data_IF_268163727492
#
_entry.id   IF_268163727492
#
_cell.length_a   1.000
_cell.length_b   1.000
_cell.length_c   1.000
_cell.angle_alpha   90.00
_cell.angle_beta   90.00
_cell.angle_gamma   90.00
#
_symmetry.space_group_name_H-M   'P 1'
#
loop_
_entity.id
_entity.type
_entity.pdbx_description
1 polymer ?
#
# COMPACT_ATOMS: atom_id res chain seq x y z
N UNK A 1 -9.88 0.02 7.88
CA UNK A 1 -9.10 0.40 7.09
C UNK A 1 -9.30 -0.06 5.43
N UNK A 2 -10.12 -1.38 5.58
CA UNK A 2 -10.12 -1.52 3.65
C UNK A 2 -10.69 -0.63 3.04
N UNK A 3 -11.14 0.57 3.16
CA UNK A 3 -11.66 1.64 2.50
C UNK A 3 -10.80 2.73 2.64
N UNK A 4 -9.97 2.75 3.16
CA UNK A 4 -9.02 4.00 2.89
C UNK A 4 -8.34 4.52 1.62
N UNK A 5 -8.04 3.18 1.13
CA UNK A 5 -7.30 4.04 -0.56
C UNK A 5 -8.54 4.42 -0.85
N UNK A 6 -9.65 3.61 -1.15
CA UNK A 6 -10.88 4.67 -1.89
C UNK A 6 -11.73 6.00 -0.94
N UNK A 7 -11.10 6.30 -0.27
CA UNK A 7 -11.58 7.30 0.40
C UNK A 7 -10.23 8.65 0.20
N UNK A 8 -9.10 8.35 -0.39
CA UNK A 8 -7.58 8.95 -0.36
C UNK A 8 -8.49 9.31 -2.03
N UNK A 9 -9.09 7.81 -2.78
CA UNK A 9 -9.40 8.21 -4.35
C UNK A 9 -9.81 9.41 -4.34
N UNK A 10 -11.13 9.72 -3.52
CA UNK A 10 -12.20 10.43 -3.60
C UNK A 10 -11.63 11.89 -3.18
N UNK A 11 -10.84 12.05 -2.32
CA UNK A 11 -10.34 13.40 -1.96
C UNK A 11 -9.33 13.64 -2.52
N UNK A 12 -8.28 13.04 -3.54
CA UNK A 12 -7.21 13.39 -4.12
C UNK A 12 -7.33 13.51 -5.80
N UNK A 13 -8.33 12.00 -5.99
CA UNK A 13 -8.05 12.19 -7.22
C UNK A 13 -9.17 12.49 -8.11
N UNK A 14 -10.30 12.84 -7.43
CA UNK A 14 -12.04 13.81 -7.78
C UNK A 14 -11.27 15.16 -7.37
N UNK A 15 -10.74 15.59 -6.13
CA UNK A 15 -11.19 16.81 -5.50
C UNK A 15 -9.94 17.49 -6.80
N UNK A 16 -8.54 17.40 -6.85
CA UNK A 16 -7.36 17.75 -7.59
C UNK A 16 -7.24 17.19 -8.79
N UNK A 17 -7.99 15.99 -9.14
CA UNK A 17 -7.42 15.65 -10.70
C UNK A 17 -8.12 16.26 -11.89
N UNK A 18 -8.12 17.29 -11.78
CA UNK A 18 -8.20 19.01 -12.61
C UNK A 18 -6.92 19.65 -13.84
N UNK A 19 -7.11 20.07 -14.86
CA UNK A 19 -6.30 20.49 -15.67
C UNK A 19 -6.25 21.95 -15.72
N UNK A 20 -7.96 22.11 -14.77
CA UNK A 20 -7.75 23.96 -15.21
C UNK A 20 -8.02 24.15 -13.48
N UNK A 21 -7.61 25.42 -13.66
CA UNK A 21 -7.48 26.04 -12.35
C UNK A 21 -8.08 26.86 -11.92
N UNK A 22 -8.36 27.79 -10.24
CA UNK A 22 -9.11 28.30 -10.23
C UNK A 22 -9.82 29.54 -10.69
N UNK A 23 -8.93 30.21 -11.70
CA UNK A 23 -9.29 31.21 -12.63
C UNK A 23 -9.66 30.79 -14.40
N UNK A 24 -9.57 29.57 -14.10
CA UNK A 24 -9.61 28.99 -15.71
C UNK A 24 -9.30 28.59 -16.84
N UNK A 25 -7.68 28.58 -16.21
CA UNK A 25 -6.67 28.26 -16.85
C UNK A 25 -6.17 26.83 -17.44
N UNK A 26 -5.96 26.48 -18.07
CA UNK A 26 -5.27 25.10 -18.05
C UNK A 26 -3.75 24.98 -17.06
N UNK A 27 -3.74 24.12 -16.50
CA UNK A 27 -2.20 23.91 -15.71
C UNK A 27 -1.51 23.07 -16.73
N UNK A 28 0.31 23.49 -16.26
CA UNK A 28 1.15 22.92 -17.35
C UNK A 28 1.61 21.33 -16.54
N UNK A 29 1.20 21.21 -15.17
CA UNK A 29 2.03 20.59 -13.77
C UNK A 29 0.74 19.36 -13.78
N UNK A 30 1.31 17.82 -13.48
CA UNK A 30 0.37 16.82 -13.03
C UNK A 30 -0.36 17.65 -11.31
N UNK A 31 -1.39 17.47 -11.68
CA UNK A 31 -2.59 17.72 -10.78
C UNK A 31 -3.01 16.74 -9.12
N UNK A 32 -2.72 15.52 -9.77
CA UNK A 32 -2.84 14.42 -9.00
C UNK A 32 -2.51 13.17 -9.27
N UNK A 33 -2.36 12.23 -8.25
CA UNK A 33 -1.26 11.10 -8.26
C UNK A 33 -2.65 9.91 -8.69
N UNK A 34 -2.71 8.53 -9.40
CA UNK A 34 -3.88 7.24 -9.77
C UNK A 34 -3.16 7.03 -8.22
N UNK A 35 -4.26 6.39 -7.40
CA UNK A 35 -4.11 5.92 -6.38
C UNK A 35 -4.94 4.96 -6.45
N UNK A 36 -4.65 3.66 -5.77
CA UNK A 36 -5.78 2.42 -5.89
C UNK A 36 -4.88 1.16 -4.53
N UNK A 37 -5.47 0.45 -4.08
CA UNK A 37 -5.08 0.18 -3.09
C UNK A 37 -5.94 -0.82 -2.05
N UNK A 38 -5.96 -2.23 -1.97
CA UNK A 38 -6.60 -3.21 -1.47
C UNK A 38 -6.04 -3.34 0.64
N UNK A 39 -6.49 -4.17 1.49
CA UNK A 39 -6.13 -4.92 1.96
C UNK A 39 -5.00 -6.25 1.51
N UNK A 40 -3.73 -6.18 2.24
CA UNK A 40 -2.76 -6.30 1.70
C UNK A 40 -3.06 -8.18 1.20
N UNK A 41 -3.45 -8.90 1.90
CA UNK A 41 -3.65 -10.45 1.84
C UNK A 41 -5.10 -10.21 0.64
N UNK A 42 -5.57 -9.71 -0.14
CA UNK A 42 -6.35 -9.49 -0.89
C UNK A 42 -5.82 -8.99 -2.32
N UNK A 43 -5.11 -7.80 -2.30
CA UNK A 43 -4.21 -7.49 -3.11
C UNK A 43 -3.01 -8.44 -3.45
N UNK A 44 -2.30 -9.33 -2.75
CA UNK A 44 -1.77 -10.50 -3.33
C UNK A 44 -2.31 -10.99 -4.55
N UNK A 45 -3.52 -11.51 -4.83
CA UNK A 45 -4.18 -12.27 -5.42
C UNK A 45 -4.64 -11.72 -6.57
N UNK A 46 -4.85 -10.00 -6.58
CA UNK A 46 -5.30 -9.52 -7.37
C UNK A 46 -4.26 -8.54 -8.15
N UNK A 47 -3.13 -7.81 -7.88
CA UNK A 47 -2.39 -6.94 -8.77
C UNK A 47 -0.74 -6.93 -8.03
N UNK A 48 -0.75 -7.55 -7.56
CA UNK A 48 1.04 -8.08 -6.70
C UNK A 48 2.00 -8.25 -7.71
N UNK A 49 1.45 -8.84 -8.63
CA UNK A 49 1.92 -9.86 -9.76
C UNK A 49 2.57 -8.60 -10.67
N UNK A 50 1.56 -7.43 -11.06
CA UNK A 50 2.13 -6.13 -11.83
C UNK A 50 3.01 -5.44 -11.18
N UNK A 51 2.89 -5.67 -9.65
CA UNK A 51 3.68 -4.49 -8.99
C UNK A 51 4.99 -5.61 -8.78
N UNK A 52 5.43 -6.11 -8.97
CA UNK A 52 6.48 -7.31 -8.72
C UNK A 52 7.68 -7.14 -10.42
N UNK A 53 6.36 -7.94 -11.30
CA UNK A 53 7.16 -8.33 -12.87
C UNK A 53 6.84 -7.45 -13.89
N UNK A 54 6.09 -6.06 -13.37
CA UNK A 54 5.31 -5.43 -14.69
C UNK A 54 6.20 -4.59 -15.31
N UNK A 55 6.46 -3.99 -16.22
CA UNK A 55 6.93 -3.66 -16.67
C UNK A 55 7.02 -1.80 -16.53
N UNK A 56 5.84 -1.20 -15.72
CA UNK A 56 5.43 -0.10 -14.98
C UNK A 56 6.18 -0.19 -13.57
N UNK A 57 7.07 0.86 -13.45
CA UNK A 57 7.23 0.81 -11.75
C UNK A 57 6.45 1.75 -10.99
N UNK A 58 5.53 1.17 -10.10
CA UNK A 58 4.71 1.84 -8.99
C UNK A 58 5.05 1.98 -7.93
N UNK A 59 4.91 2.86 -7.22
CA UNK A 59 5.44 2.89 -5.89
C UNK A 59 4.73 2.56 -4.98
N UNK A 60 5.28 1.36 -3.83
CA UNK A 60 3.92 1.02 -2.93
C UNK A 60 4.11 1.75 -1.07
N UNK A 61 3.14 1.56 -1.14
CA UNK A 61 3.06 2.17 0.91
C UNK A 61 2.31 1.01 1.50
N UNK A 62 3.10 0.67 2.13
CA UNK A 62 2.15 -0.62 2.95
C UNK A 62 1.70 -0.24 4.51
N UNK A 63 0.98 -0.05 5.20
CA UNK A 63 0.31 0.71 6.35
C UNK A 63 0.26 -0.58 7.38
N UNK A 64 0.70 -1.17 8.12
CA UNK A 64 0.88 -1.96 9.13
C UNK A 64 0.41 -1.72 10.48
N UNK A 65 -0.09 -2.26 11.54
CA UNK A 65 -0.14 -2.30 12.88
C UNK A 65 0.29 -3.14 13.44
N UNK A 66 1.45 -2.83 14.71
CA UNK A 66 1.84 -3.97 15.46
C UNK A 66 0.82 -4.52 16.15
N UNK A 67 -0.11 -4.34 16.77
CA UNK A 67 -1.08 -4.87 18.00
C UNK A 67 -2.41 -5.12 16.77
N UNK A 68 -2.82 -6.24 17.34
CA UNK A 68 -4.01 -6.20 16.47
C UNK A 68 -5.49 -5.39 17.59
N UNK A 69 -6.47 -5.42 16.38
CA UNK A 69 -7.62 -4.23 17.27
C UNK A 69 -8.61 -5.21 18.22
N UNK A 70 -8.31 -6.27 18.29
CA UNK A 70 -9.49 -7.00 19.89
C UNK A 70 -7.97 -7.26 20.81
N UNK A 71 -8.12 -7.50 21.96
CA UNK A 71 -7.41 -7.83 22.89
C UNK A 71 -6.91 -9.32 22.90
N UNK A 72 -7.88 -9.86 22.16
CA UNK A 72 -7.39 -11.72 21.86
C UNK A 72 -6.98 -11.93 20.16
N UNK A 73 -6.10 -12.58 19.98
CA UNK A 73 -6.12 -13.07 18.75
C UNK A 73 -5.64 -14.59 18.44
N UNK A 74 -6.25 -15.05 17.64
CA UNK A 74 -6.16 -17.04 17.37
C UNK A 74 -4.60 -17.09 17.39
N UNK A 75 -4.23 -18.06 18.32
CA UNK A 75 -3.06 -18.73 17.85
C UNK A 75 -2.87 -20.23 17.33
N UNK A 76 -2.11 -20.04 16.49
CA UNK A 76 -2.12 -20.93 15.96
C UNK A 76 -0.43 -21.57 15.49
N UNK A 77 0.42 -23.06 15.91
CA UNK A 77 1.37 -22.99 16.21
C UNK A 77 2.49 -22.00 16.57
N UNK A 78 2.42 -21.44 17.58
CA UNK A 78 2.77 -21.19 18.57
C UNK A 78 2.71 -19.01 17.77
N UNK A 79 2.14 -18.74 16.77
CA UNK A 79 2.43 -17.68 16.40
C UNK A 79 0.76 -17.03 16.10
N UNK A 80 0.17 -15.78 16.18
CA UNK A 80 -0.81 -15.15 16.35
C UNK A 80 -1.12 -14.82 15.05
N UNK A 81 -2.50 -14.74 14.40
CA UNK A 81 -2.85 -13.93 13.02
C UNK A 81 -2.10 -12.61 12.99
N UNK A 82 -1.84 -11.82 13.55
CA UNK A 82 -1.49 -9.97 13.57
C UNK A 82 0.04 -10.51 13.04
N UNK A 83 0.81 -11.41 13.87
CA UNK A 83 2.18 -11.25 13.47
C UNK A 83 2.67 -12.19 11.97
N UNK A 84 1.35 -13.18 12.11
CA UNK A 84 1.90 -13.49 10.56
C UNK A 84 1.27 -13.13 9.03
N UNK A 85 0.19 -11.84 9.63
CA UNK A 85 0.03 -10.77 8.79
C UNK A 85 0.83 -9.79 8.73
N UNK A 86 2.08 -9.45 9.74
CA UNK A 86 2.81 -8.44 9.80
C UNK A 86 4.05 -9.35 8.81
N UNK A 87 4.35 -10.28 9.23
CA UNK A 87 5.70 -11.22 8.52
C UNK A 87 4.90 -10.74 7.00
N UNK A 88 3.88 -11.35 6.54
CA UNK A 88 3.64 -11.29 5.00
C UNK A 88 3.83 -9.87 4.46
N UNK A 89 3.64 -8.94 5.52
CA UNK A 89 3.72 -7.33 5.09
C UNK A 89 5.45 -7.09 4.86
N UNK A 90 6.52 -7.68 5.37
CA UNK A 90 7.56 -7.76 5.46
C UNK A 90 8.20 -8.22 4.08
N UNK A 91 7.75 -9.62 4.09
CA UNK A 91 8.21 -10.50 3.04
C UNK A 91 7.87 -9.83 1.65
N UNK A 92 6.87 -8.97 1.45
CA UNK A 92 6.47 -8.45 0.45
C UNK A 92 7.22 -6.96 0.29
N UNK A 93 7.27 -6.26 1.08
CA UNK A 93 8.02 -5.17 0.96
C UNK A 93 9.53 -5.83 0.67
N UNK A 94 10.50 -6.77 1.20
CA UNK A 94 11.80 -7.40 1.23
C UNK A 94 11.55 -7.77 -0.39
N UNK A 95 10.64 -8.53 -0.39
CA UNK A 95 10.72 -9.02 -2.10
C UNK A 95 9.98 -7.91 -2.95
N UNK A 96 9.99 -6.94 -2.83
CA UNK A 96 9.68 -5.61 -3.89
C UNK A 96 10.98 -5.32 -4.16
N UNK A 97 11.67 -4.45 -2.95
CA UNK A 97 13.10 -4.67 -3.06
C UNK A 97 14.19 -4.99 -3.40
N UNK A 98 14.23 -6.35 -3.32
CA UNK A 98 15.41 -7.22 -3.84
C UNK A 98 15.15 -7.85 -4.61
N UNK A 99 14.30 -8.58 -4.73
CA UNK A 99 13.72 -9.50 -6.10
C UNK A 99 14.34 -11.21 -5.89
N UNK A 100 14.15 -11.96 -6.47
CA UNK A 100 14.53 -13.10 -6.81
C UNK A 100 14.95 -13.67 -8.10
N UNK A 101 16.33 -13.66 -8.07
CA UNK A 101 16.89 -14.53 -9.67
C UNK A 101 16.25 -15.98 -9.80
N UNK A 102 16.07 -15.88 -10.86
CA UNK A 102 15.95 -17.28 -11.48
C UNK A 102 16.13 -18.01 -12.95
N UNK A 103 16.54 -18.90 -12.85
CA UNK A 103 16.84 -19.24 -13.97
C UNK A 103 15.51 -19.37 -15.39
N UNK A 104 14.36 -19.53 -14.85
CA UNK A 104 13.28 -19.78 -15.09
C UNK A 104 12.74 -18.15 -14.98
N UNK A 105 12.97 -17.49 -16.65
CA UNK A 105 12.24 -16.38 -16.72
C UNK A 105 11.05 -15.68 -16.00
N UNK A 106 10.31 -16.83 -15.95
CA UNK A 106 8.76 -16.42 -15.16
C UNK A 106 8.80 -16.36 -13.95
N UNK A 107 10.26 -17.03 -13.26
CA UNK A 107 9.79 -17.03 -11.53
C UNK A 107 10.90 -15.60 -11.19
N UNK A 108 11.41 -15.14 -12.47
CA UNK A 108 12.34 -13.78 -12.05
C UNK A 108 12.01 -12.63 -11.87
N UNK A 109 11.94 -12.27 -10.43
CA UNK A 109 11.70 -10.91 -10.02
C UNK A 109 12.75 -9.87 -10.11
N UNK A 110 12.70 -8.95 -10.94
CA UNK A 110 13.91 -8.13 -11.08
C UNK A 110 14.14 -7.12 -9.45
N UNK A 111 13.42 -7.17 -8.59
CA UNK A 111 13.33 -6.12 -7.10
C UNK A 111 13.69 -4.79 -7.73
N UNK A 112 14.25 -3.88 -6.54
CA UNK A 112 14.08 -2.39 -7.14
C UNK A 112 13.29 -1.59 -7.25
N UNK A 113 12.29 -2.32 -6.60
CA UNK A 113 10.57 -1.69 -6.52
C UNK A 113 10.56 -0.64 -5.25
N UNK A 114 10.48 0.76 -5.39
CA UNK A 114 10.20 1.77 -4.63
C UNK A 114 9.11 1.38 -3.73
N UNK A 115 9.48 0.95 -2.33
CA UNK A 115 8.12 0.71 -1.37
C UNK A 115 8.56 1.56 -0.18
N UNK A 116 7.58 1.83 0.90
CA UNK A 116 8.06 2.54 1.78
C UNK A 116 6.79 1.52 2.67
N UNK A 117 6.93 1.54 4.40
CA UNK A 117 6.15 0.98 5.56
C UNK A 117 5.66 1.64 6.29
N UNK A 118 4.19 2.28 6.56
CA UNK A 118 4.33 3.06 7.66
C UNK A 118 3.60 1.99 8.72
N UNK A 119 4.37 1.89 9.83
CA UNK A 119 3.48 1.19 10.90
C UNK A 119 3.60 1.95 11.79
N UNK A 120 2.12 1.66 12.84
CA UNK A 120 1.50 2.14 13.83
C UNK A 120 1.31 1.51 14.63
N UNK A 121 0.90 1.63 15.88
CA UNK A 121 0.68 1.15 17.12
C UNK A 121 -0.47 -0.01 16.71
N UNK A 122 -1.21 0.79 16.97
CA UNK A 122 -3.33 -0.20 16.24
C UNK A 122 -4.01 0.85 15.86
N UNK A 123 -4.98 0.64 15.18
CA UNK A 123 -5.96 1.13 14.47
C UNK A 123 -7.09 1.73 15.25
N UNK A 124 -6.48 2.87 15.10
CA UNK A 124 -7.93 3.73 16.47
C UNK A 124 -7.89 5.41 15.74
N UNK A 125 -8.76 6.20 16.20
CA UNK A 125 -9.27 7.10 15.79
C UNK A 125 -7.82 8.16 15.99
N UNK A 126 -7.17 8.26 16.71
CA UNK A 126 -5.52 9.13 16.80
C UNK A 126 -5.04 8.59 15.38
N UNK A 127 -5.06 7.00 15.18
CA UNK A 127 -3.88 6.84 14.25
C UNK A 127 -4.46 6.98 12.62
N UNK A 128 -5.84 6.78 12.70
CA UNK A 128 -6.72 7.00 11.44
C UNK A 128 -6.49 8.85 11.07
N UNK A 129 -6.39 9.84 12.00
CA UNK A 129 -6.34 11.31 12.11
C UNK A 129 -5.08 11.79 11.64
N UNK A 130 -4.25 10.95 11.89
CA UNK A 130 -2.77 10.99 11.72
C UNK A 130 -2.20 10.56 10.45
N UNK A 131 -3.11 9.38 10.00
CA UNK A 131 -2.64 8.74 8.69
C UNK A 131 -3.60 9.56 7.48
N UNK A 132 -4.82 10.54 7.85
CA UNK A 132 -5.50 11.63 6.96
C UNK A 132 -4.70 12.47 7.06
N UNK A 133 -4.03 13.29 8.04
CA UNK A 133 -3.62 14.49 8.09
C UNK A 133 -1.78 14.20 7.10
N UNK A 134 -1.61 13.06 7.21
CA UNK A 134 0.07 12.62 6.82
C UNK A 134 -0.72 12.74 5.04
N UNK A 135 -1.74 12.29 4.80
CA UNK A 135 -2.15 12.33 3.12
C UNK A 135 -2.56 13.61 2.63
N UNK A 136 -3.04 14.67 3.47
CA UNK A 136 -3.23 16.05 3.20
C UNK A 136 -2.16 17.25 2.96
#
# INVERSE_FOLDING_TARGET
MSRFPAHLQQCDMESNGKRIDINGNDVEFSTGPIIWGEPGTNGQHSFYQLIHQGTIVVPVEFIGFRDNQNNSDNLFRETTSQEKLLANLFAQSIGLASGQNSDNPNKHFPGNRPNRILMAKRCEPYTMGALLSYYE
#
